data_IF_608599722241
#
_entry.id   IF_608599722241
#
_cell.length_a   1.000
_cell.length_b   1.000
_cell.length_c   1.000
_cell.angle_alpha   90.00
_cell.angle_beta   90.00
_cell.angle_gamma   90.00
#
_symmetry.space_group_name_H-M   'P 1'
#
loop_
_entity.id
_entity.type
_entity.pdbx_description
1 polymer ?
#
# COMPACT_ATOMS: atom_id res chain seq x y z
N UNK A 1 -5.88 9.20 -16.69
CA UNK A 1 -4.66 9.13 -15.55
C UNK A 1 -4.37 7.49 -16.00
N UNK A 2 -5.84 6.31 -15.93
CA UNK A 2 -6.18 4.92 -16.23
C UNK A 2 -6.14 4.82 -18.35
N UNK A 3 -6.28 5.43 -19.03
CA UNK A 3 -6.36 5.75 -20.47
C UNK A 3 -5.44 5.26 -21.15
N UNK A 4 -4.56 5.11 -20.62
CA UNK A 4 -3.08 4.92 -20.94
C UNK A 4 -2.64 3.57 -21.08
N UNK A 5 -3.84 2.59 -20.66
CA UNK A 5 -3.82 0.96 -20.56
C UNK A 5 -4.77 0.65 -22.06
N UNK A 6 -5.63 1.44 -22.33
CA UNK A 6 -6.46 0.93 -23.35
C UNK A 6 -6.00 0.35 -24.84
N UNK A 7 -4.57 1.08 -24.98
CA UNK A 7 -4.09 0.25 -26.40
C UNK A 7 -2.60 0.23 -26.10
N UNK A 8 -2.53 -0.35 -25.02
CA UNK A 8 -1.30 -1.67 -24.92
C UNK A 8 -1.39 -2.72 -25.28
N UNK A 9 -0.58 -3.75 -25.35
CA UNK A 9 -0.85 -5.22 -25.85
C UNK A 9 -0.12 -5.76 -24.75
N UNK A 10 -1.57 -6.81 -24.65
CA UNK A 10 -0.72 -8.06 -23.47
C UNK A 10 0.47 -8.23 -22.43
N UNK A 11 1.38 -8.40 -23.56
CA UNK A 11 2.79 -8.24 -22.66
C UNK A 11 3.13 -7.12 -22.40
N UNK A 12 2.83 -5.77 -22.95
CA UNK A 12 3.15 -4.30 -22.29
C UNK A 12 2.39 -4.46 -21.07
N UNK A 13 0.91 -4.80 -21.08
CA UNK A 13 0.26 -5.11 -19.62
C UNK A 13 0.73 -5.89 -18.49
N UNK A 14 1.21 -6.85 -18.76
CA UNK A 14 2.43 -7.93 -17.92
C UNK A 14 3.20 -7.19 -17.63
N UNK A 15 3.92 -6.49 -18.34
CA UNK A 15 4.96 -5.66 -17.84
C UNK A 15 4.84 -4.77 -16.77
N UNK A 16 4.12 -3.78 -17.44
CA UNK A 16 3.95 -2.94 -16.08
C UNK A 16 3.00 -3.16 -15.35
N UNK A 17 2.13 -3.99 -15.24
CA UNK A 17 1.69 -5.21 -13.88
C UNK A 17 2.58 -5.56 -12.76
N UNK A 18 3.70 -5.98 -13.63
CA UNK A 18 5.18 -6.61 -12.72
C UNK A 18 6.18 -5.32 -12.13
N UNK A 19 6.03 -4.05 -12.62
CA UNK A 19 6.56 -2.89 -12.42
C UNK A 19 5.77 -2.35 -10.90
N UNK A 20 4.76 -2.18 -11.56
CA UNK A 20 3.65 -1.62 -10.22
C UNK A 20 3.60 -2.67 -9.15
N UNK A 21 4.04 -3.97 -8.99
CA UNK A 21 3.84 -5.35 -7.92
C UNK A 21 5.35 -4.76 -7.76
N UNK A 22 6.24 -4.68 -8.47
CA UNK A 22 7.25 -4.28 -7.24
C UNK A 22 8.01 -3.73 -6.56
N UNK A 23 6.91 -2.24 -6.98
CA UNK A 23 6.95 -0.94 -6.51
C UNK A 23 6.49 -1.07 -5.38
N UNK A 24 5.03 -1.65 -5.34
CA UNK A 24 3.86 -2.24 -4.45
C UNK A 24 4.98 -3.04 -2.98
N UNK A 25 5.96 -3.76 -3.50
CA UNK A 25 6.60 -4.22 -2.31
C UNK A 25 7.64 -3.63 -1.76
N UNK A 26 8.35 -2.58 -2.59
CA UNK A 26 9.18 -1.82 -1.88
C UNK A 26 8.80 -0.97 -0.97
N UNK A 27 7.20 -0.49 -1.44
CA UNK A 27 6.57 0.38 -0.86
C UNK A 27 6.03 -0.24 0.87
N UNK A 28 5.59 -1.75 0.67
CA UNK A 28 5.34 -2.64 2.35
C UNK A 28 6.55 -2.06 2.85
N UNK A 29 7.42 -2.44 1.94
CA UNK A 29 9.03 -2.78 3.50
C UNK A 29 9.25 -1.12 3.78
N UNK A 30 8.75 0.05 3.05
CA UNK A 30 8.51 1.38 3.72
C UNK A 30 7.78 1.58 4.39
N UNK A 31 6.82 0.78 4.80
CA UNK A 31 5.70 1.30 5.24
C UNK A 31 5.97 0.34 6.76
N UNK A 32 6.55 -1.06 6.44
CA UNK A 32 6.95 -1.93 7.84
C UNK A 32 7.97 -1.00 8.47
N UNK A 33 8.66 -0.12 8.11
CA UNK A 33 10.05 0.25 8.44
C UNK A 33 9.27 1.78 8.95
N UNK A 34 8.44 1.91 8.68
CA UNK A 34 7.91 3.64 9.06
C UNK A 34 6.59 3.13 10.26
N UNK A 35 5.88 2.02 10.00
CA UNK A 35 5.27 1.60 11.23
C UNK A 35 6.22 1.66 12.65
N UNK A 36 7.23 0.59 12.31
CA UNK A 36 8.22 0.42 13.66
C UNK A 36 8.82 1.22 14.38
N UNK A 37 8.56 2.95 13.57
CA UNK A 37 9.42 3.77 14.00
C UNK A 37 8.30 4.54 15.33
N UNK A 38 6.79 4.56 14.71
CA UNK A 38 5.89 5.26 15.07
C UNK A 38 5.49 4.37 16.74
N UNK A 39 5.86 3.15 16.65
CA UNK A 39 5.71 1.80 17.45
C UNK A 39 6.57 2.00 18.40
N UNK A 40 7.95 2.69 18.03
CA UNK A 40 8.99 2.25 18.87
C UNK A 40 8.89 2.86 20.13
N UNK A 41 9.29 1.95 21.11
CA UNK A 41 9.02 2.41 22.26
C UNK A 41 7.58 2.04 23.18
N UNK A 42 6.69 1.74 22.89
CA UNK A 42 5.38 1.72 22.87
C UNK A 42 4.91 0.38 23.69
N UNK A 43 6.17 -0.86 23.15
CA UNK A 43 5.60 -1.96 23.74
C UNK A 43 6.05 -1.73 25.03
N UNK A 44 6.72 -1.35 26.16
CA UNK A 44 6.80 -0.80 27.42
C UNK A 44 5.11 -0.73 28.53
N UNK A 45 4.43 -0.29 27.31
CA UNK A 45 3.02 0.72 28.28
C UNK A 45 2.25 -0.91 28.38
N UNK A 46 2.51 -2.25 27.16
CA UNK A 46 1.88 -3.51 27.22
C UNK A 46 2.03 -4.08 29.11
N UNK A 47 3.11 -3.70 29.70
CA UNK A 47 3.38 -4.13 31.25
C UNK A 47 2.10 -3.69 32.08
N UNK A 48 1.33 -2.47 31.97
CA UNK A 48 0.98 -1.70 32.42
C UNK A 48 -1.01 -2.42 32.58
N UNK A 49 -1.74 -2.87 33.67
CA UNK A 49 -3.01 -2.91 33.14
C UNK A 49 -4.30 -2.43 32.49
N UNK A 50 -4.94 -2.54 31.86
CA UNK A 50 -6.06 -1.79 31.34
C UNK A 50 -5.79 0.03 30.64
N UNK A 51 -5.45 1.08 32.15
CA UNK A 51 -4.99 2.00 31.85
C UNK A 51 -3.16 1.79 30.80
N UNK A 52 -2.93 1.04 30.81
CA UNK A 52 -1.48 0.84 29.90
C UNK A 52 -1.87 1.06 28.14
N UNK A 53 -2.81 0.40 28.17
CA UNK A 53 -3.77 0.07 26.69
C UNK A 53 -4.35 1.16 26.17
N UNK A 54 -4.86 2.50 27.27
CA UNK A 54 -5.43 3.86 27.02
C UNK A 54 -3.97 4.55 26.60
N UNK A 55 -3.37 4.48 27.40
CA UNK A 55 -1.81 5.46 27.03
C UNK A 55 -1.04 5.07 26.00
N UNK A 56 -0.60 3.83 25.39
CA UNK A 56 -0.65 2.95 24.25
C UNK A 56 -0.97 3.91 23.23
N UNK A 57 -2.49 3.65 23.16
CA UNK A 57 -3.49 3.77 22.46
C UNK A 57 -3.17 5.89 21.91
N UNK A 58 -3.25 6.23 23.06
CA UNK A 58 -3.54 8.07 22.96
C UNK A 58 -2.14 8.67 22.19
N UNK A 59 -0.64 7.47 22.72
CA UNK A 59 0.48 8.38 22.30
C UNK A 59 0.69 7.68 20.67
N UNK A 60 0.10 6.49 20.41
CA UNK A 60 0.43 6.04 18.78
C UNK A 60 -0.64 7.00 17.80
N UNK A 61 -1.57 7.39 18.47
CA UNK A 61 -2.85 7.89 17.94
C UNK A 61 -1.85 9.33 17.40
N UNK A 62 -1.51 9.87 18.44
CA UNK A 62 -1.02 11.67 18.35
C UNK A 62 0.10 11.53 17.53
N UNK A 63 1.57 10.58 17.40
CA UNK A 63 2.36 9.96 17.03
C UNK A 63 2.22 10.10 15.33
N UNK A 64 0.92 9.18 15.03
CA UNK A 64 1.03 8.46 13.47
C UNK A 64 -0.31 10.61 12.87
N UNK A 65 -0.58 11.02 13.99
CA UNK A 65 -1.25 12.26 13.12
C UNK A 65 -0.73 13.17 13.22
N UNK A 66 0.59 13.56 14.06
CA UNK A 66 1.80 14.78 14.57
C UNK A 66 2.83 14.51 14.70
N UNK A 67 3.35 13.75 13.89
CA UNK A 67 5.10 13.27 13.25
C UNK A 67 5.28 13.28 11.97
N UNK A 68 6.41 13.48 11.93
CA UNK A 68 6.70 13.24 10.43
C UNK A 68 6.60 11.73 9.95
N UNK A 69 6.99 10.89 10.36
CA UNK A 69 6.66 9.25 10.28
C UNK A 69 5.15 8.88 10.21
N UNK A 70 4.71 9.82 10.83
CA UNK A 70 2.95 9.89 10.37
C UNK A 70 2.44 10.35 9.52
N UNK A 71 2.87 11.37 8.86
CA UNK A 71 2.50 12.05 7.87
C UNK A 71 3.38 11.31 6.64
N UNK A 72 4.60 10.58 6.70
CA UNK A 72 5.00 9.47 5.81
C UNK A 72 4.19 8.07 5.25
N UNK A 73 3.69 7.61 6.77
CA UNK A 73 3.12 6.53 6.40
C UNK A 73 1.92 6.67 5.73
N UNK A 74 1.31 7.97 6.26
CA UNK A 74 -0.16 8.39 5.28
C UNK A 74 0.53 8.77 3.52
N UNK A 75 1.21 9.12 3.76
CA UNK A 75 1.46 8.90 2.20
C UNK A 75 2.01 7.77 1.41
N UNK A 76 3.40 6.91 1.99
CA UNK A 76 3.04 5.34 1.24
C UNK A 76 1.55 4.96 1.57
N UNK A 77 0.90 4.94 2.36
CA UNK A 77 -0.20 4.23 2.31
C UNK A 77 -1.33 4.43 1.15
N UNK A 78 -0.90 5.91 0.83
CA UNK A 78 -2.05 6.55 0.03
C UNK A 78 -1.30 5.94 -1.79
N UNK A 79 0.06 6.29 -1.70
CA UNK A 79 0.58 5.79 -3.33
C UNK A 79 0.51 3.95 -3.10
N UNK A 80 0.33 3.11 -2.24
CA UNK A 80 0.10 1.67 -1.84
C UNK A 80 -1.38 1.56 -2.66
N UNK A 81 -2.31 2.71 -2.31
CA UNK A 81 -3.86 2.03 -2.46
C UNK A 81 -3.90 2.76 -4.11
N UNK A 82 -3.50 3.80 -4.87
CA UNK A 82 -3.40 4.17 -6.20
C UNK A 82 -2.70 3.23 -6.68
N UNK A 83 -1.58 2.53 -6.46
CA UNK A 83 -0.80 1.49 -7.36
C UNK A 83 -1.70 -0.21 -7.53
N UNK A 84 -2.25 -0.28 -6.16
CA UNK A 84 -3.42 -1.28 -5.78
C UNK A 84 -4.15 -1.19 -6.71
N UNK A 85 -4.76 0.00 -7.06
CA UNK A 85 -6.19 0.25 -8.31
C UNK A 85 -5.62 0.28 -9.71
N UNK A 86 -4.32 0.71 -9.71
CA UNK A 86 -3.68 0.81 -10.80
C UNK A 86 -3.72 -0.91 -11.45
N UNK A 87 -3.20 -1.82 -11.06
CA UNK A 87 -2.83 -2.99 -11.13
C UNK A 87 -4.00 -3.87 -11.24
N UNK A 88 -5.46 -3.38 -10.30
CA UNK A 88 -6.59 -3.69 -10.90
C UNK A 88 -7.23 -3.69 -12.06
N UNK A 89 -6.91 -2.67 -12.53
CA UNK A 89 -7.25 -1.93 -13.82
C UNK A 89 -6.98 -2.81 -14.77
N UNK A 90 -4.94 -3.26 -14.46
CA UNK A 90 -4.39 -3.87 -15.78
C UNK A 90 -5.09 -5.54 -15.71
N UNK A 91 -5.34 -5.62 -14.55
CA UNK A 91 -5.60 -7.48 -14.46
C UNK A 91 -7.22 -7.48 -15.17
N UNK A 92 -7.08 -6.47 -15.08
CA UNK A 92 -9.49 -6.59 -15.37
C UNK A 92 -9.57 -6.44 -16.61
N UNK A 93 -8.21 -5.50 -17.63
CA UNK A 93 -7.85 -5.62 -19.08
C UNK A 93 -7.79 -6.64 -19.86
N UNK A 94 -6.29 -7.00 -18.95
CA UNK A 94 -5.97 -8.52 -19.21
C UNK A 94 -6.59 -9.83 -19.21
N UNK A 95 -7.92 -9.85 -18.14
CA UNK A 95 -8.78 -10.86 -18.23
C UNK A 95 -9.57 -10.58 -19.77
N UNK A 96 -10.15 -9.40 -19.68
CA UNK A 96 -11.37 -9.15 -20.95
C UNK A 96 -10.69 -9.30 -22.17
N UNK A 97 -9.05 -9.16 -22.47
CA UNK A 97 -8.08 -9.20 -23.69
C UNK A 97 -8.01 -11.07 -24.09
N UNK A 98 -8.25 -11.96 -23.15
CA UNK A 98 -8.02 -12.69 -23.05
C UNK A 98 -9.29 -14.00 -23.00
N UNK A 99 -10.13 -13.57 -22.62
CA UNK A 99 -11.86 -13.59 -22.66
C UNK A 99 -11.77 -13.87 -24.32
N UNK A 100 -11.55 -12.16 -25.08
CA UNK A 100 -11.90 -12.28 -26.96
C UNK A 100 -11.17 -13.15 -27.29
N UNK A 101 -10.11 -13.54 -27.30
CA UNK A 101 -9.44 -13.99 -27.73
C UNK A 101 -9.79 -15.74 -27.74
N UNK A 102 -10.34 -16.23 -26.98
CA UNK A 102 -10.84 -17.91 -26.94
C UNK A 102 -12.40 -17.89 -27.45
N UNK A 103 -13.05 -16.59 -28.01
CA UNK A 103 -13.98 -16.93 -28.91
C UNK A 103 -14.08 -16.75 -30.03
N UNK A 104 -12.80 -16.37 -30.86
CA UNK A 104 -12.18 -16.42 -31.94
C UNK A 104 -11.49 -17.51 -32.34
#
# INVERSE_FOLDING_TARGET
MFEKYNDMNIDDLNKNKLDLENKLDELKIAEKKSEKIIKKNLAWWFLLPIFGLFIYNSIYVKRKQNSQEGQNLLKIKSEMAMLELEIKIIENKIEIQNSNQKEE
#
